data_IF_446971445930
#
_entry.id   IF_446971445930
#
_cell.length_a   1.000
_cell.length_b   1.000
_cell.length_c   1.000
_cell.angle_alpha   90.00
_cell.angle_beta   90.00
_cell.angle_gamma   90.00
#
_symmetry.space_group_name_H-M   'P 1'
#
loop_
_entity.id
_entity.type
_entity.pdbx_description
1 polymer ?
#
# COMPACT_ATOMS: atom_id res chain seq x y z
N UNK A 1 -17.44 7.10 -15.11
CA UNK A 1 -17.28 5.49 -15.66
C UNK A 1 -16.62 5.18 -14.40
N UNK A 2 -17.12 4.39 -13.36
CA UNK A 2 -17.03 3.03 -12.13
C UNK A 2 -15.91 2.27 -13.26
N UNK A 3 -14.86 2.58 -12.06
CA UNK A 3 -13.69 1.70 -12.31
C UNK A 3 -13.95 0.30 -12.40
N UNK A 4 -13.93 -0.59 -12.66
CA UNK A 4 -14.06 -2.22 -12.94
C UNK A 4 -13.13 -2.65 -12.30
N UNK A 5 -13.49 -3.00 -10.63
CA UNK A 5 -12.13 -3.42 -9.87
C UNK A 5 -12.08 -4.50 -9.66
N UNK A 6 -13.58 -5.31 -10.32
CA UNK A 6 -12.82 -6.83 -10.62
C UNK A 6 -12.23 -7.09 -11.82
N UNK A 7 -12.12 -6.89 -12.98
CA UNK A 7 -11.09 -7.03 -13.69
C UNK A 7 -9.97 -6.52 -13.58
N UNK A 8 -9.78 -5.25 -13.09
CA UNK A 8 -8.08 -5.04 -12.41
C UNK A 8 -7.84 -6.17 -11.52
N UNK A 9 -8.60 -6.66 -10.36
CA UNK A 9 -8.18 -7.73 -9.57
C UNK A 9 -8.14 -8.74 -11.27
N UNK A 10 -8.22 -9.73 -11.08
CA UNK A 10 -8.35 -10.20 -11.57
C UNK A 10 -6.74 -10.63 -12.37
N UNK A 11 -6.68 -9.30 -13.40
CA UNK A 11 -5.56 -9.24 -13.78
C UNK A 11 -4.39 -8.94 -13.17
N UNK A 12 -4.59 -8.15 -12.38
CA UNK A 12 -3.28 -8.15 -11.03
C UNK A 12 -2.96 -9.23 -10.29
N UNK A 13 -4.11 -10.48 -9.94
CA UNK A 13 -3.40 -11.52 -10.01
C UNK A 13 -2.90 -12.17 -10.43
N UNK A 14 -2.80 -12.23 -11.42
CA UNK A 14 -1.80 -13.34 -12.49
C UNK A 14 -0.19 -12.39 -11.87
N UNK A 15 0.63 -13.66 -11.95
CA UNK A 15 1.90 -13.14 -12.00
C UNK A 15 2.11 -12.36 -13.46
N UNK A 16 3.00 -10.94 -13.86
CA UNK A 16 3.27 -10.31 -14.88
C UNK A 16 3.28 -11.02 -16.18
N UNK A 17 4.63 -12.34 -15.90
CA UNK A 17 4.72 -13.06 -17.35
C UNK A 17 3.79 -14.18 -17.49
N UNK A 18 2.40 -14.26 -17.06
CA UNK A 18 0.82 -14.74 -17.21
C UNK A 18 -0.18 -13.99 -18.01
N UNK A 19 0.14 -12.15 -18.13
CA UNK A 19 -0.90 -11.50 -18.24
C UNK A 19 -1.04 -11.27 -19.74
N UNK A 20 -2.06 -11.00 -20.21
CA UNK A 20 -2.01 -11.03 -21.67
C UNK A 20 -1.85 -9.43 -22.20
N UNK A 21 -1.59 -8.85 -23.12
CA UNK A 21 -1.55 -7.67 -23.81
C UNK A 21 -3.10 -7.07 -23.94
N UNK A 22 -4.16 -7.67 -24.12
CA UNK A 22 -5.39 -6.89 -23.86
C UNK A 22 -5.50 -7.19 -22.08
N UNK A 23 -5.31 -7.93 -21.07
CA UNK A 23 -5.21 -7.36 -19.96
C UNK A 23 -4.84 -5.75 -19.58
N UNK A 24 -3.48 -6.02 -19.88
CA UNK A 24 -3.06 -4.49 -19.51
C UNK A 24 -3.36 -3.74 -20.30
N UNK A 25 -3.36 -3.72 -21.52
CA UNK A 25 -4.27 -2.71 -22.09
C UNK A 25 -5.60 -1.79 -22.03
N UNK A 26 -6.46 -2.96 -21.57
CA UNK A 26 -7.77 -2.93 -21.28
C UNK A 26 -8.10 -2.43 -19.73
N UNK A 27 -7.48 -2.86 -18.83
CA UNK A 27 -7.99 -3.18 -17.48
C UNK A 27 -6.54 -2.19 -16.65
N UNK A 28 -5.31 -2.55 -16.56
CA UNK A 28 -4.47 -2.00 -15.66
C UNK A 28 -3.92 -1.00 -16.02
N UNK A 29 -3.55 -0.37 -17.34
CA UNK A 29 -3.46 1.20 -18.34
C UNK A 29 -4.25 2.29 -17.56
N UNK A 30 -5.61 1.55 -18.17
CA UNK A 30 -6.52 3.26 -18.09
C UNK A 30 -6.80 3.10 -16.51
N UNK A 31 -6.84 1.78 -15.83
CA UNK A 31 -6.95 2.22 -14.33
C UNK A 31 -5.53 3.41 -13.64
N UNK A 32 -4.44 2.58 -14.25
CA UNK A 32 -3.49 3.15 -13.15
C UNK A 32 -3.39 4.74 -13.79
N UNK A 33 -3.63 5.40 -14.80
CA UNK A 33 -3.90 6.76 -15.51
C UNK A 33 -4.89 7.39 -14.90
N UNK A 34 -5.71 7.03 -14.68
CA UNK A 34 -7.00 7.25 -13.93
C UNK A 34 -6.62 7.55 -12.32
N UNK A 35 -5.78 6.37 -11.49
CA UNK A 35 -5.37 6.66 -10.35
C UNK A 35 -4.40 7.56 -10.19
N UNK A 36 -3.30 8.15 -11.28
CA UNK A 36 -2.46 9.07 -10.78
C UNK A 36 -2.62 10.38 -11.57
N UNK A 37 -4.09 10.38 -12.15
CA UNK A 37 -3.96 11.57 -13.18
C UNK A 37 -4.82 12.61 -11.65
N UNK A 38 -5.23 11.69 -11.12
CA UNK A 38 -6.58 12.94 -10.14
C UNK A 38 -5.17 13.22 -8.53
N UNK A 39 -4.02 12.70 -8.73
CA UNK A 39 -3.19 12.89 -7.91
C UNK A 39 -2.12 14.21 -8.40
N UNK A 40 -1.48 15.36 -7.42
CA UNK A 40 -0.92 16.42 -7.77
C UNK A 40 0.24 15.29 -7.31
N UNK A 41 1.63 14.73 -7.89
CA UNK A 41 2.71 13.68 -7.49
C UNK A 41 3.87 13.63 -8.31
N UNK A 42 4.33 12.62 -8.71
CA UNK A 42 5.46 12.32 -9.29
C UNK A 42 5.28 11.55 -10.77
N UNK A 43 3.86 11.42 -10.57
CA UNK A 43 3.47 10.81 -12.27
C UNK A 43 2.74 11.34 -12.92
N UNK A 44 2.69 13.10 -12.61
CA UNK A 44 1.85 13.91 -13.88
C UNK A 44 3.33 13.92 -14.85
N UNK A 45 4.40 13.58 -14.45
CA UNK A 45 5.94 14.14 -15.67
C UNK A 45 5.73 12.41 -16.17
N UNK A 46 5.45 11.81 -15.74
CA UNK A 46 5.95 10.24 -16.43
C UNK A 46 5.07 10.36 -17.77
N UNK A 47 5.87 9.75 -18.76
CA UNK A 47 5.26 9.47 -20.05
C UNK A 47 4.82 8.24 -20.14
N UNK A 48 3.75 8.13 -21.00
CA UNK A 48 2.50 7.12 -21.61
C UNK A 48 3.44 5.53 -21.21
N UNK A 49 4.71 6.04 -22.28
CA UNK A 49 5.89 4.68 -22.53
C UNK A 49 5.70 4.05 -21.18
N UNK A 50 6.95 5.25 -20.08
CA UNK A 50 7.18 4.21 -18.67
C UNK A 50 5.75 4.06 -18.20
N UNK A 51 4.51 4.49 -17.84
CA UNK A 51 3.42 4.33 -17.49
C UNK A 51 3.00 2.53 -17.53
N UNK A 52 3.18 2.30 -19.19
CA UNK A 52 2.96 0.96 -19.46
C UNK A 52 4.07 0.21 -19.33
N UNK A 53 5.25 0.92 -19.22
CA UNK A 53 6.04 -0.32 -18.56
C UNK A 53 5.83 -0.78 -16.75
N UNK A 54 5.43 -0.16 -16.32
CA UNK A 54 5.15 -0.20 -15.10
C UNK A 54 4.16 -0.67 -14.89
N UNK A 55 2.75 -0.49 -15.88
CA UNK A 55 1.77 -1.89 -16.06
C UNK A 55 2.26 -2.76 -16.06
N UNK A 56 3.39 -3.14 -16.91
CA UNK A 56 3.19 -4.45 -16.85
C UNK A 56 3.88 -5.37 -16.03
N UNK A 57 4.93 -4.33 -14.75
CA UNK A 57 5.81 -5.09 -13.88
C UNK A 57 4.70 -5.03 -12.25
N UNK A 58 3.13 -4.49 -12.04
CA UNK A 58 2.67 -4.04 -10.76
C UNK A 58 2.41 -5.48 -10.48
N UNK A 59 2.26 -5.62 -9.18
CA UNK A 59 1.42 -7.02 -8.61
C UNK A 59 0.56 -6.62 -7.95
N UNK A 60 -0.81 -7.45 -7.33
CA UNK A 60 -1.41 -7.48 -6.34
C UNK A 60 -0.89 -8.15 -5.24
N UNK A 61 -0.98 -7.18 -4.25
CA UNK A 61 -0.46 -7.57 -2.78
C UNK A 61 -2.13 -7.68 -1.79
N UNK A 62 -2.36 -8.24 -0.94
CA UNK A 62 -3.54 -9.01 -0.08
C UNK A 62 -2.81 -8.60 1.26
N UNK A 63 -3.17 -7.77 2.36
CA UNK A 63 -2.61 -8.18 3.62
C UNK A 63 -3.81 -7.86 4.45
N UNK A 64 -3.99 -8.53 5.52
CA UNK A 64 -4.70 -8.81 6.44
C UNK A 64 -5.23 -7.89 7.09
N UNK A 65 -5.87 -7.81 8.00
CA UNK A 65 -5.70 -6.31 8.81
C UNK A 65 -4.75 -6.32 10.23
N UNK A 66 -4.38 -4.87 10.65
CA UNK A 66 -3.04 -5.20 11.30
C UNK A 66 -1.78 -5.48 11.07
N UNK A 67 -1.29 -5.86 9.57
CA UNK A 67 -0.61 -6.77 9.08
C UNK A 67 0.63 -5.13 8.83
N UNK A 68 1.85 -5.64 8.92
CA UNK A 68 2.81 -4.43 8.46
C UNK A 68 3.35 -4.35 6.99
N UNK A 69 3.04 -3.70 6.71
CA UNK A 69 3.26 -3.04 5.19
C UNK A 69 4.69 -2.49 4.18
N UNK A 70 5.24 -1.71 5.12
CA UNK A 70 6.91 -0.77 5.03
C UNK A 70 7.08 -0.52 6.42
N UNK A 71 8.34 -0.86 7.31
CA UNK A 71 8.97 0.03 8.33
C UNK A 71 9.86 1.26 7.68
N UNK A 72 9.68 1.75 9.15
CA UNK A 72 10.49 3.44 8.88
C UNK A 72 11.83 2.94 8.51
N UNK A 73 12.69 3.70 8.00
CA UNK A 73 13.84 3.33 7.72
C UNK A 73 14.15 1.91 6.40
N UNK A 74 13.62 1.38 6.68
CA UNK A 74 13.64 0.08 5.41
C UNK A 74 14.00 0.38 3.92
N UNK A 75 14.85 -0.38 3.72
CA UNK A 75 14.70 -0.09 2.30
C UNK A 75 13.80 0.13 1.21
N UNK A 76 13.57 1.27 0.43
CA UNK A 76 12.53 1.55 -0.33
C UNK A 76 12.96 1.00 -1.93
N UNK A 77 12.08 -0.20 -2.24
CA UNK A 77 12.12 -0.71 -3.10
C UNK A 77 10.88 -0.57 -3.95
N UNK A 78 9.67 -0.29 -3.38
CA UNK A 78 8.69 -1.31 -3.81
C UNK A 78 7.31 0.34 -3.03
N UNK A 79 6.60 0.46 -4.40
CA UNK A 79 5.87 1.98 -4.55
C UNK A 79 4.60 1.42 -4.28
N UNK A 80 3.41 1.53 -3.55
CA UNK A 80 1.94 1.26 -3.40
C UNK A 80 1.16 1.68 -3.56
N UNK A 81 -0.30 1.28 -4.07
CA UNK A 81 -1.13 1.75 -4.42
C UNK A 81 -2.77 1.22 -3.71
N UNK A 82 -2.91 1.70 -3.15
CA UNK A 82 -4.22 1.11 -1.81
C UNK A 82 -5.64 0.87 -2.89
N UNK A 83 -5.44 0.10 -3.36
CA UNK A 83 -7.25 -0.49 -3.82
C UNK A 83 -8.41 -0.64 -3.28
N UNK A 84 -8.22 -1.25 -1.62
CA UNK A 84 -8.80 -1.25 -1.08
C UNK A 84 -8.39 -1.34 0.15
N UNK A 85 -9.32 -0.58 1.44
CA UNK A 85 -9.40 -0.79 2.60
C UNK A 85 -8.21 0.80 2.92
N UNK A 86 -7.63 0.22 4.29
CA UNK A 86 -6.93 1.86 4.56
C UNK A 86 -5.65 1.49 5.40
N UNK A 87 -4.85 2.05 5.17
CA UNK A 87 -3.15 1.87 5.79
C UNK A 87 -2.94 3.14 6.77
N UNK A 88 -2.36 2.75 7.87
CA UNK A 88 -2.28 4.28 8.82
C UNK A 88 -0.79 4.20 8.94
N UNK A 89 -0.33 5.51 8.74
CA UNK A 89 1.31 5.67 9.04
C UNK A 89 1.37 5.89 10.32
N UNK A 90 2.43 5.77 11.05
CA UNK A 90 3.12 6.10 12.12
C UNK A 90 4.87 6.41 12.07
N UNK A 91 5.35 7.17 13.00
CA UNK A 91 6.21 7.76 13.28
C UNK A 91 7.27 7.59 14.34
N UNK A 92 8.10 6.55 14.48
CA UNK A 92 8.92 6.32 15.33
C UNK A 92 10.17 7.87 15.66
N UNK A 93 10.10 8.70 16.90
CA UNK A 93 11.02 9.67 17.27
C UNK A 93 12.02 8.87 17.57
N UNK A 94 13.21 10.23 16.82
CA UNK A 94 14.63 9.67 16.55
C UNK A 94 15.17 9.16 17.87
N UNK A 95 15.02 9.66 18.75
CA UNK A 95 15.07 9.25 20.10
C UNK A 95 14.58 7.39 20.69
N UNK A 96 13.47 6.88 20.06
CA UNK A 96 13.37 5.44 19.87
C UNK A 96 13.73 4.91 18.86
N UNK A 97 14.66 4.00 19.17
CA UNK A 97 15.47 3.62 18.21
C UNK A 97 13.95 2.01 17.67
N UNK A 98 13.87 1.77 16.92
CA UNK A 98 12.70 1.15 16.48
C UNK A 98 12.44 -0.17 17.06
N UNK A 99 11.34 -0.33 17.33
CA UNK A 99 10.71 -1.59 18.36
C UNK A 99 10.87 -2.69 17.53
N UNK A 100 11.96 -3.55 17.64
CA UNK A 100 12.68 -4.72 17.02
C UNK A 100 11.45 -5.67 16.58
N UNK A 101 11.70 -5.61 15.36
CA UNK A 101 10.61 -7.19 15.22
C UNK A 101 9.16 -7.31 15.86
N UNK A 102 8.26 -6.11 14.88
CA UNK A 102 7.12 -6.27 15.76
C UNK A 102 7.08 -8.11 15.28
N UNK A 103 6.53 -8.91 16.14
CA UNK A 103 6.48 -10.11 16.39
C UNK A 103 4.99 -10.55 15.93
N UNK A 104 5.30 -11.55 15.27
CA UNK A 104 3.85 -12.26 14.46
C UNK A 104 2.78 -12.08 15.44
N UNK A 105 3.13 -12.52 16.78
CA UNK A 105 2.22 -12.39 18.28
C UNK A 105 1.80 -11.38 18.67
N UNK A 106 2.09 -9.94 18.16
CA UNK A 106 2.20 -8.51 18.41
C UNK A 106 1.10 -8.84 17.04
N UNK A 107 1.54 -8.29 15.98
CA UNK A 107 0.44 -8.64 14.94
C UNK A 107 -1.09 -9.27 15.38
N UNK A 108 -1.01 -10.50 15.77
CA UNK A 108 -2.03 -11.47 15.67
C UNK A 108 -2.48 -10.92 17.41
N UNK A 109 -1.76 -10.26 18.13
CA UNK A 109 -2.71 -9.44 19.51
C UNK A 109 -3.33 -8.36 18.72
N UNK A 110 -2.95 -6.92 17.85
CA UNK A 110 -3.45 -6.46 17.30
C UNK A 110 -5.17 -6.90 16.92
N UNK A 111 -4.94 -8.27 15.83
CA UNK A 111 -6.21 -8.43 15.49
C UNK A 111 -7.20 -8.98 16.39
N UNK A 112 -7.28 -9.29 17.78
CA UNK A 112 -7.71 -9.84 18.53
C UNK A 112 -8.04 -8.42 19.28
N UNK A 113 -7.85 -7.30 19.64
CA UNK A 113 -8.05 -6.21 20.55
C UNK A 113 -9.11 -5.49 19.93
N UNK A 114 -10.25 -5.96 19.53
CA UNK A 114 -11.16 -5.03 18.99
C UNK A 114 -11.79 -5.05 19.97
N UNK A 115 -12.18 -5.59 21.17
CA UNK A 115 -12.96 -5.40 22.12
C UNK A 115 -12.41 -4.35 23.42
N UNK A 116 -10.73 -3.83 23.26
CA UNK A 116 -10.64 -2.83 24.32
C UNK A 116 -9.48 -1.97 23.62
N UNK A 117 -10.01 -0.59 23.46
CA UNK A 117 -9.84 0.61 22.05
C UNK A 117 -8.37 1.24 22.75
N UNK A 118 -8.66 1.05 23.83
CA UNK A 118 -6.99 2.19 25.15
C UNK A 118 -6.15 0.90 24.79
N UNK A 119 -6.27 -0.05 25.46
CA UNK A 119 -4.74 -1.09 25.50
C UNK A 119 -4.09 -1.30 24.19
N UNK A 120 -5.19 -1.60 22.89
CA UNK A 120 -4.96 -1.06 21.14
C UNK A 120 -3.81 0.00 21.17
N UNK A 121 -4.46 1.19 21.67
CA UNK A 121 -3.95 2.75 21.52
C UNK A 121 -2.33 2.42 22.30
N UNK A 122 -1.68 2.17 23.69
CA UNK A 122 -0.86 1.64 24.13
C UNK A 122 -0.04 0.53 23.55
N UNK A 123 -0.29 -0.01 22.93
CA UNK A 123 0.51 -1.39 22.40
C UNK A 123 1.02 -0.57 20.60
N UNK A 124 0.02 0.11 20.11
CA UNK A 124 0.27 0.49 18.78
C UNK A 124 1.71 1.99 18.93
N UNK A 125 1.77 2.56 20.30
CA UNK A 125 2.22 3.89 19.76
C UNK A 125 3.71 3.17 20.42
N UNK A 126 3.26 1.91 21.35
CA UNK A 126 5.07 1.27 21.58
C UNK A 126 5.63 0.71 20.75
N UNK A 127 5.07 0.15 19.88
CA UNK A 127 5.19 -0.72 18.52
C UNK A 127 5.55 0.40 17.16
N UNK A 128 5.41 1.51 16.78
CA UNK A 128 5.27 2.46 15.72
C UNK A 128 5.10 3.63 16.21
N UNK A 129 5.07 3.78 17.04
CA UNK A 129 5.22 5.70 17.60
C UNK A 129 3.95 6.42 17.32
N UNK A 130 4.15 7.58 17.19
CA UNK A 130 2.81 8.46 17.05
C UNK A 130 2.34 8.16 15.36
N UNK A 131 1.14 8.27 15.76
CA UNK A 131 -0.10 8.41 14.43
C UNK A 131 0.13 9.84 13.89
N UNK A 132 0.63 9.47 12.54
CA UNK A 132 0.51 10.59 11.32
C UNK A 132 -0.98 10.67 10.84
N UNK A 133 -1.15 9.95 10.26
CA UNK A 133 -2.60 9.85 9.31
C UNK A 133 -2.74 8.79 8.65
N UNK A 134 -4.41 8.12 8.58
CA UNK A 134 -4.72 7.22 7.28
C UNK A 134 -4.59 7.84 6.42
N UNK A 135 -4.01 6.83 5.32
CA UNK A 135 -4.45 6.63 3.82
C UNK A 135 -5.88 5.75 3.75
N UNK A 136 -6.32 5.91 2.55
CA UNK A 136 -7.29 5.19 2.22
C UNK A 136 -7.55 4.48 1.02
N UNK A 137 -8.44 3.63 0.03
CA UNK A 137 -8.43 3.57 -1.30
C UNK A 137 -8.20 4.63 -2.28
N UNK A 138 -7.46 4.23 -2.71
CA UNK A 138 -6.84 5.49 -4.32
C UNK A 138 -5.48 6.24 -3.68
N UNK A 139 -5.19 6.05 -2.60
CA UNK A 139 -4.39 6.57 -1.91
C UNK A 139 -2.74 5.74 -2.61
N UNK A 140 -1.52 6.68 -2.16
CA UNK A 140 -0.60 5.71 -2.34
C UNK A 140 0.52 6.60 -1.71
N UNK A 141 2.08 5.27 -1.57
CA UNK A 141 2.94 5.49 -0.63
C UNK A 141 3.99 5.15 -0.99
N UNK A 142 5.39 5.33 -0.78
CA UNK A 142 6.78 4.58 -0.60
C UNK A 142 7.14 5.00 -1.60
N UNK A 143 6.81 6.53 -2.27
CA UNK A 143 8.31 7.20 -2.87
C UNK A 143 8.92 7.67 -1.88
N UNK A 144 10.15 7.94 -2.74
CA UNK A 144 11.74 8.21 -2.17
C UNK A 144 11.43 10.01 -1.87
N UNK A 145 11.42 10.90 -0.76
CA UNK A 145 11.16 11.88 -0.39
C UNK A 145 12.63 12.56 -0.69
#
# INVERSE_FOLDING_TARGET
MALNYGTLIRAASKLPEQRTTTEINDFIVPWLKQSLKKKQGIFQKISDDVIYDICKTIMLERRPAWDVVIRQNDPGDTFYIILQGSVNIYRLDDDNPQPTLIDIDTITEFAQLDADPDKREELIVQAFGNYIVTLVGGFDFGERA
#
